data_IF_431299302997
#
_entry.id   IF_431299302997
#
_cell.length_a   1.000
_cell.length_b   1.000
_cell.length_c   1.000
_cell.angle_alpha   90.00
_cell.angle_beta   90.00
_cell.angle_gamma   90.00
#
_symmetry.space_group_name_H-M   'P 1'
#
loop_
_entity.id
_entity.type
_entity.pdbx_description
1 polymer ?
#
# COMPACT_ATOMS: atom_id res chain seq x y z
N UNK A 1 -54.80 39.18 -18.07
CA UNK A 1 -53.96 37.85 -17.39
C UNK A 1 -52.45 38.49 -17.45
N UNK A 2 -52.09 39.60 -16.09
CA UNK A 2 -50.74 40.09 -15.92
C UNK A 2 -50.20 38.56 -15.33
N UNK A 3 -49.02 38.44 -16.04
CA UNK A 3 -48.08 37.46 -15.90
C UNK A 3 -47.46 38.39 -14.96
N UNK A 4 -47.09 37.84 -13.88
CA UNK A 4 -45.99 37.90 -12.57
C UNK A 4 -44.29 37.57 -12.86
N UNK A 5 -43.69 38.56 -13.57
CA UNK A 5 -42.16 38.00 -13.90
C UNK A 5 -41.41 38.04 -12.41
N UNK A 6 -41.27 37.18 -11.64
CA UNK A 6 -40.52 36.65 -10.38
C UNK A 6 -39.11 37.08 -11.13
N UNK A 7 -38.79 38.62 -10.40
CA UNK A 7 -37.33 38.87 -10.69
C UNK A 7 -35.98 37.78 -9.73
N UNK A 8 -35.85 36.68 -9.97
CA UNK A 8 -35.01 36.40 -8.99
C UNK A 8 -33.49 36.76 -8.69
N UNK A 9 -33.76 37.12 -7.57
CA UNK A 9 -32.50 38.17 -7.15
C UNK A 9 -31.74 36.95 -6.72
N UNK A 10 -30.42 36.70 -7.46
CA UNK A 10 -29.44 36.10 -7.72
C UNK A 10 -28.16 36.80 -6.48
N UNK A 11 -27.85 37.83 -6.11
CA UNK A 11 -27.20 38.54 -5.11
C UNK A 11 -27.86 38.02 -3.48
N UNK A 12 -29.13 37.64 -3.50
CA UNK A 12 -29.58 37.12 -2.38
C UNK A 12 -29.57 35.78 -1.56
N UNK A 13 -29.83 35.12 -2.91
CA UNK A 13 -28.90 33.55 -3.01
C UNK A 13 -27.59 33.33 -3.05
N UNK A 14 -26.72 34.18 -3.34
CA UNK A 14 -25.12 33.93 -2.70
C UNK A 14 -25.16 34.52 -1.57
N UNK A 15 -25.75 35.31 -0.87
CA UNK A 15 -25.36 35.18 0.61
C UNK A 15 -25.86 34.24 1.64
N UNK A 16 -27.31 33.92 1.20
CA UNK A 16 -27.82 33.03 1.53
C UNK A 16 -27.76 31.67 1.95
N UNK A 17 -26.77 31.29 1.41
CA UNK A 17 -26.56 29.48 0.63
C UNK A 17 -24.44 29.64 0.18
N UNK A 18 -23.89 28.56 0.80
CA UNK A 18 -22.67 28.30 0.28
C UNK A 18 -22.83 27.21 -0.50
N UNK A 19 -21.88 27.23 -1.38
CA UNK A 19 -21.77 25.38 -2.14
C UNK A 19 -20.56 25.29 -2.10
N UNK A 20 -20.20 23.86 -2.15
CA UNK A 20 -18.92 23.06 -2.15
C UNK A 20 -19.63 21.89 -3.51
N UNK A 21 -18.40 21.69 -4.07
CA UNK A 21 -18.40 20.91 -4.94
C UNK A 21 -17.30 19.02 -4.92
N UNK A 22 -17.85 18.31 -4.37
CA UNK A 22 -16.87 17.13 -4.36
C UNK A 22 -16.67 16.53 -6.25
N UNK A 23 -15.97 17.33 -6.34
CA UNK A 23 -15.80 17.65 -8.05
C UNK A 23 -15.12 15.92 -8.64
N UNK A 24 -14.37 15.26 -8.13
CA UNK A 24 -13.45 14.01 -8.35
C UNK A 24 -13.52 13.02 -7.26
N UNK A 25 -14.04 12.04 -7.56
CA UNK A 25 -14.07 10.30 -7.11
C UNK A 25 -13.41 9.55 -8.03
N UNK A 26 -12.54 8.52 -7.23
CA UNK A 26 -13.16 6.96 -7.65
C UNK A 26 -14.56 6.33 -7.49
N UNK A 27 -14.66 5.60 -8.34
CA UNK A 27 -15.57 4.61 -8.67
C UNK A 27 -15.64 3.27 -7.38
N UNK A 28 -16.62 3.16 -6.75
CA UNK A 28 -18.16 3.63 -6.65
C UNK A 28 -18.54 4.89 -6.29
N UNK A 29 -17.54 5.67 -5.87
CA UNK A 29 -17.94 6.64 -5.11
C UNK A 29 -18.69 7.65 -6.49
N UNK A 30 -19.81 8.68 -5.78
CA UNK A 30 -20.29 9.89 -6.32
C UNK A 30 -19.82 11.15 -6.30
N UNK A 31 -19.72 11.61 -7.36
CA UNK A 31 -19.25 13.22 -6.92
C UNK A 31 -20.43 13.58 -6.12
N UNK A 32 -20.46 14.73 -5.46
CA UNK A 32 -21.98 15.57 -4.47
C UNK A 32 -21.53 17.23 -4.83
N UNK A 33 -22.75 17.65 -5.06
CA UNK A 33 -23.03 19.22 -4.66
C UNK A 33 -23.53 19.54 -3.49
N UNK A 34 -23.18 19.98 -2.52
CA UNK A 34 -22.85 20.11 -1.35
C UNK A 34 -24.03 21.47 -1.09
N UNK A 35 -24.97 21.91 0.00
CA UNK A 35 -25.51 23.03 -0.31
C UNK A 35 -25.26 23.93 1.55
N UNK A 36 -24.94 24.35 1.91
CA UNK A 36 -24.88 25.00 3.23
C UNK A 36 -25.41 26.47 3.48
N UNK A 37 -26.95 26.44 4.10
CA UNK A 37 -27.86 27.53 4.14
C UNK A 37 -26.95 28.52 5.15
N UNK A 38 -26.83 29.77 5.27
CA UNK A 38 -26.07 30.53 6.32
C UNK A 38 -27.51 30.88 6.69
N UNK A 39 -28.95 31.23 6.54
CA UNK A 39 -30.42 31.47 6.96
C UNK A 39 -31.05 30.16 6.88
N UNK A 40 -32.16 30.11 7.99
CA UNK A 40 -33.34 29.34 7.61
C UNK A 40 -33.96 29.26 6.17
N UNK A 41 -34.39 28.60 5.82
CA UNK A 41 -35.26 28.11 4.27
C UNK A 41 -36.07 27.26 4.66
N UNK A 42 -37.66 27.43 4.28
CA UNK A 42 -38.29 26.60 4.16
C UNK A 42 -38.66 25.80 3.24
N UNK A 43 -37.88 25.96 2.06
CA UNK A 43 -37.38 25.07 0.69
C UNK A 43 -36.05 25.73 -0.35
N UNK A 44 -35.18 24.93 -0.03
CA UNK A 44 -34.33 24.89 -1.22
C UNK A 44 -34.56 23.42 -2.20
N UNK A 45 -34.31 24.14 -3.55
CA UNK A 45 -34.21 23.05 -4.45
C UNK A 45 -33.17 23.48 -5.68
N UNK A 46 -32.54 22.04 -6.12
CA UNK A 46 -31.69 22.07 -6.86
C UNK A 46 -32.03 21.04 -8.09
N UNK A 47 -31.78 21.83 -9.18
CA UNK A 47 -31.84 20.26 -10.14
C UNK A 47 -30.78 20.97 -11.09
N UNK A 48 -29.96 19.60 -11.34
CA UNK A 48 -28.91 19.77 -12.19
C UNK A 48 -28.98 18.42 -13.59
N UNK A 49 -28.67 18.94 -14.23
CA UNK A 49 -28.33 17.87 -15.46
C UNK A 49 -27.11 18.12 -15.69
N UNK A 50 -26.27 16.59 -15.34
CA UNK A 50 -24.98 16.43 -15.94
C UNK A 50 -24.75 15.28 -17.34
N UNK A 51 -24.62 15.73 -18.53
CA UNK A 51 -24.36 14.32 -19.57
C UNK A 51 -25.40 13.35 -19.21
N UNK A 52 -26.46 14.19 -19.49
CA UNK A 52 -27.93 13.06 -19.96
C UNK A 52 -28.33 12.60 -18.31
N UNK A 53 -27.80 12.64 -17.31
CA UNK A 53 -28.01 12.26 -15.91
C UNK A 53 -28.69 13.22 -15.14
N UNK A 54 -29.93 13.29 -14.36
CA UNK A 54 -30.81 14.33 -13.45
C UNK A 54 -30.46 14.06 -12.21
N UNK A 55 -29.97 14.84 -11.68
CA UNK A 55 -30.05 15.13 -10.23
C UNK A 55 -30.71 15.90 -9.48
N UNK A 56 -31.47 15.99 -8.82
CA UNK A 56 -32.24 16.82 -8.23
C UNK A 56 -32.51 16.52 -6.47
N UNK A 57 -32.80 17.62 -5.63
CA UNK A 57 -32.93 17.70 -4.17
C UNK A 57 -33.85 19.16 -4.17
N UNK A 58 -34.90 18.79 -3.04
CA UNK A 58 -35.79 19.72 -2.69
C UNK A 58 -36.01 19.58 -1.31
N UNK A 59 -35.59 20.33 -0.10
CA UNK A 59 -35.50 19.87 1.51
C UNK A 59 -35.60 21.73 2.38
N UNK A 60 -36.42 22.06 3.26
CA UNK A 60 -36.40 22.22 4.22
C UNK A 60 -35.44 22.74 4.90
N UNK A 61 -34.16 23.52 5.21
CA UNK A 61 -33.00 23.71 6.04
C UNK A 61 -32.93 24.62 6.82
N UNK A 62 -32.11 24.27 8.48
CA UNK A 62 -31.90 25.54 9.18
C UNK A 62 -30.59 26.16 8.56
N UNK A 63 -29.81 27.26 9.37
CA UNK A 63 -28.69 28.00 9.01
C UNK A 63 -27.89 26.98 9.45
N UNK A 64 -27.03 26.59 8.56
CA UNK A 64 -25.16 25.29 9.36
C UNK A 64 -26.01 24.29 8.54
N UNK A 65 -26.87 23.74 8.38
CA UNK A 65 -27.34 22.33 7.60
C UNK A 65 -26.57 22.18 7.15
N UNK A 66 -26.32 20.72 6.79
CA UNK A 66 -25.09 20.34 5.47
C UNK A 66 -26.53 19.81 4.41
N UNK A 67 -26.68 20.01 3.18
CA UNK A 67 -27.87 19.32 2.33
C UNK A 67 -26.64 18.78 1.01
N UNK A 68 -26.40 17.50 1.05
CA UNK A 68 -25.97 16.73 -0.28
C UNK A 68 -26.76 16.25 -0.77
N UNK A 69 -26.45 16.51 -2.17
CA UNK A 69 -26.95 16.22 -3.45
C UNK A 69 -26.41 14.90 -4.56
N UNK A 70 -26.33 13.91 -4.53
CA UNK A 70 -25.12 12.99 -5.01
C UNK A 70 -25.64 12.95 -6.57
N UNK A 71 -24.60 12.90 -7.15
CA UNK A 71 -24.68 13.03 -9.04
C UNK A 71 -23.74 11.51 -9.72
N UNK A 72 -24.95 11.00 -9.88
CA UNK A 72 -24.71 9.53 -10.06
C UNK A 72 -24.04 9.29 -11.62
N UNK A 73 -23.08 9.75 -11.81
CA UNK A 73 -22.95 10.15 -13.22
C UNK A 73 -21.76 8.64 -13.43
N UNK A 74 -21.54 8.26 -14.50
CA UNK A 74 -20.60 6.92 -15.03
C UNK A 74 -19.13 7.54 -14.97
N UNK A 75 -18.22 6.63 -15.08
CA UNK A 75 -16.83 6.75 -15.02
C UNK A 75 -16.75 7.58 -16.47
N UNK A 76 -15.31 9.27 -15.81
CA UNK A 76 -15.69 10.26 -17.63
C UNK A 76 -15.63 11.65 -16.73
N UNK A 77 -15.26 12.18 -17.17
CA UNK A 77 -15.30 13.81 -17.13
C UNK A 77 -17.13 14.67 -17.32
N UNK A 78 -17.60 14.87 -17.08
CA UNK A 78 -19.46 14.96 -16.96
C UNK A 78 -19.40 16.78 -16.93
N UNK A 79 -20.06 17.70 -17.66
CA UNK A 79 -20.03 19.27 -17.47
C UNK A 79 -21.74 19.07 -16.90
N UNK A 80 -21.99 19.67 -15.21
CA UNK A 80 -23.16 19.71 -15.15
C UNK A 80 -23.78 21.69 -15.05
N UNK A 81 -24.66 21.05 -15.51
CA UNK A 81 -26.07 22.32 -15.83
C UNK A 81 -26.89 22.58 -14.83
N UNK A 82 -27.19 24.03 -14.32
CA UNK A 82 -29.03 23.59 -13.63
C UNK A 82 -28.94 24.98 -12.56
N UNK A 83 -29.77 25.24 -12.02
CA UNK A 83 -30.14 25.76 -11.07
C UNK A 83 -30.44 25.38 -9.43
N UNK A 84 -30.31 26.28 -8.44
CA UNK A 84 -30.50 26.37 -7.17
C UNK A 84 -31.38 27.55 -7.16
N UNK A 85 -32.70 26.72 -6.29
CA UNK A 85 -34.12 27.93 -5.83
C UNK A 85 -33.93 27.73 -4.28
N UNK A 86 -34.22 28.68 -3.64
CA UNK A 86 -34.29 29.12 -2.33
C UNK A 86 -35.70 29.96 -1.53
N UNK A 87 -36.52 29.87 -0.67
CA UNK A 87 -37.48 30.27 -0.31
C UNK A 87 -36.98 30.16 1.71
N UNK A 88 -37.09 31.34 1.28
CA UNK A 88 -36.60 31.29 3.21
C UNK A 88 -37.50 31.88 4.00
N UNK A 89 -37.46 31.92 5.06
CA UNK A 89 -38.17 31.83 6.28
C UNK A 89 -38.78 33.84 6.91
N UNK A 90 -37.75 34.33 6.24
CA UNK A 90 -38.21 35.45 6.00
C UNK A 90 -38.79 35.96 4.94
N UNK A 91 -39.69 35.01 3.70
CA UNK A 91 -40.58 35.57 3.02
C UNK A 91 -40.23 36.03 1.59
N UNK A 92 -38.31 36.41 1.51
CA UNK A 92 -37.36 36.29 0.72
C UNK A 92 -37.57 34.79 -0.43
N UNK A 93 -37.17 35.19 -1.29
CA UNK A 93 -36.84 33.73 -2.70
C UNK A 93 -35.67 34.29 -3.93
N UNK A 94 -35.17 33.54 -3.95
CA UNK A 94 -33.49 33.59 -4.61
C UNK A 94 -33.41 32.71 -5.21
N UNK A 95 -32.50 32.86 -6.81
CA UNK A 95 -32.20 31.40 -7.25
C UNK A 95 -30.81 31.83 -7.99
N UNK A 96 -29.86 31.30 -8.25
CA UNK A 96 -28.69 31.15 -9.32
C UNK A 96 -28.77 29.80 -10.33
N UNK A 97 -27.99 30.42 -10.94
CA UNK A 97 -27.03 29.22 -12.21
C UNK A 97 -26.31 28.56 -11.39
N UNK A 98 -26.34 27.38 -11.78
CA UNK A 98 -25.06 26.27 -11.40
C UNK A 98 -24.81 25.57 -12.70
N UNK A 99 -23.16 25.95 -13.14
CA UNK A 99 -22.49 25.62 -13.89
C UNK A 99 -20.44 24.84 -13.22
N UNK A 100 -20.94 23.69 -13.60
CA UNK A 100 -19.03 22.90 -13.10
C UNK A 100 -18.95 21.66 -13.28
N UNK A 101 -18.00 21.17 -13.56
CA UNK A 101 -17.37 19.86 -13.73
C UNK A 101 -17.32 19.05 -12.88
N UNK A 102 -17.59 17.54 -12.87
CA UNK A 102 -17.76 16.11 -12.36
C UNK A 102 -16.79 15.42 -12.96
N UNK A 103 -16.02 14.90 -12.69
CA UNK A 103 -15.39 13.54 -12.94
C UNK A 103 -15.26 12.30 -11.90
N UNK A 104 -15.69 10.80 -12.24
CA UNK A 104 -15.24 9.62 -11.70
C UNK A 104 -14.25 9.01 -13.16
N UNK A 105 -13.34 8.67 -11.85
CA UNK A 105 -12.72 7.68 -12.29
C UNK A 105 -12.51 6.25 -12.22
N UNK A 106 -12.31 5.52 -13.09
CA UNK A 106 -12.16 3.86 -12.78
C UNK A 106 -11.01 3.77 -11.74
N UNK A 107 -11.07 3.05 -10.56
CA UNK A 107 -9.83 2.69 -9.90
C UNK A 107 -8.69 2.14 -10.88
N UNK A 108 -7.47 2.77 -10.17
CA UNK A 108 -6.57 2.39 -11.24
C UNK A 108 -5.10 1.38 -10.58
N UNK A 109 -5.60 -0.04 -11.14
CA UNK A 109 -4.84 -0.94 -10.29
C UNK A 109 -3.51 -0.70 -11.11
N UNK A 110 -2.50 -0.80 -10.38
CA UNK A 110 -0.90 -1.48 -10.82
C UNK A 110 -0.76 -2.59 -10.03
N UNK A 111 0.36 -3.39 -10.53
CA UNK A 111 0.80 -4.92 -10.70
C UNK A 111 2.45 -4.74 -10.56
N UNK A 112 2.91 -5.12 -9.55
CA UNK A 112 3.98 -4.72 -9.79
C UNK A 112 4.43 -6.32 -8.58
N UNK A 113 5.75 -6.95 -9.12
CA UNK A 113 6.33 -8.01 -8.55
C UNK A 113 7.82 -7.55 -8.33
N UNK A 114 8.59 -8.08 -7.30
CA UNK A 114 9.62 -8.60 -7.42
C UNK A 114 10.65 -8.72 -8.44
N UNK A 115 10.15 -9.59 -9.91
CA UNK A 115 10.31 -9.99 -10.53
C UNK A 115 10.29 -8.88 -11.58
N UNK A 116 9.91 -7.91 -11.62
CA UNK A 116 9.56 -6.79 -12.48
C UNK A 116 10.52 -5.81 -11.60
N UNK A 117 11.56 -5.88 -10.84
CA UNK A 117 12.47 -4.99 -10.43
C UNK A 117 13.76 -5.53 -10.56
N UNK A 118 14.62 -4.93 -11.43
CA UNK A 118 15.92 -4.78 -11.32
C UNK A 118 16.69 -3.56 -10.80
N UNK A 119 17.11 -3.85 -9.31
CA UNK A 119 17.90 -2.67 -8.55
C UNK A 119 19.31 -2.66 -9.43
N UNK A 120 20.27 -3.58 -10.34
CA UNK A 120 21.45 -3.49 -10.54
C UNK A 120 21.46 -2.30 -11.63
N UNK A 121 20.27 -2.61 -12.83
CA UNK A 121 20.25 -1.71 -13.81
C UNK A 121 19.20 -0.37 -13.48
N UNK A 122 18.33 -0.30 -12.75
CA UNK A 122 17.35 0.40 -11.56
C UNK A 122 16.77 0.85 -12.66
N UNK A 123 15.71 -0.38 -13.02
CA UNK A 123 14.69 -0.69 -13.66
C UNK A 123 13.60 -1.10 -13.13
N UNK A 124 12.29 -0.84 -12.94
CA UNK A 124 11.01 -1.37 -12.70
C UNK A 124 9.95 -1.22 -13.57
N UNK A 125 9.35 -2.66 -14.04
CA UNK A 125 7.97 -2.17 -14.54
C UNK A 125 6.91 -2.61 -14.22
N UNK A 126 6.07 -1.53 -14.48
CA UNK A 126 4.76 -0.95 -13.68
C UNK A 126 3.25 -1.72 -15.27
N UNK A 127 2.69 -2.97 -14.49
CA UNK A 127 1.31 -3.01 -15.43
C UNK A 127 0.54 -2.33 -15.12
N UNK A 128 -0.32 -2.03 -15.83
CA UNK A 128 -1.38 -1.09 -15.46
C UNK A 128 -2.71 -1.38 -15.90
N UNK A 129 -3.99 -1.56 -15.61
CA UNK A 129 -5.58 -1.94 -16.24
C UNK A 129 -5.92 -1.09 -17.43
N UNK A 130 -5.33 0.54 -17.40
CA UNK A 130 -5.82 1.26 -18.08
C UNK A 130 -4.77 2.25 -18.52
N UNK A 131 -5.22 3.16 -19.52
CA UNK A 131 -4.58 4.98 -19.65
C UNK A 131 -4.33 5.65 -18.71
N UNK A 132 -3.12 6.10 -18.60
CA UNK A 132 -3.00 7.03 -17.18
C UNK A 132 -1.96 8.66 -17.90
N UNK A 133 -2.44 9.66 -16.85
CA UNK A 133 -1.52 10.90 -17.30
C UNK A 133 -0.02 11.13 -17.24
N UNK A 134 0.09 9.85 -15.45
CA UNK A 134 1.41 10.06 -15.24
C UNK A 134 1.75 9.00 -14.45
N UNK A 135 3.25 8.44 -14.28
CA UNK A 135 3.36 7.43 -13.68
C UNK A 135 4.59 7.75 -13.13
N UNK A 136 5.16 7.71 -11.86
CA UNK A 136 6.24 8.26 -11.08
C UNK A 136 6.65 7.25 -9.94
N UNK A 137 7.97 7.54 -10.07
CA UNK A 137 8.74 6.48 -8.87
C UNK A 137 9.51 7.41 -7.84
N UNK A 138 9.41 7.30 -6.68
CA UNK A 138 10.34 7.91 -5.58
C UNK A 138 11.21 6.60 -4.99
N UNK A 139 12.35 6.83 -4.92
CA UNK A 139 13.50 5.95 -4.54
C UNK A 139 13.83 6.53 -3.04
N UNK A 140 14.18 5.62 -1.96
CA UNK A 140 14.14 5.87 -0.68
C UNK A 140 15.72 5.01 0.08
N UNK A 141 16.54 5.53 0.31
CA UNK A 141 17.37 4.65 1.08
C UNK A 141 17.16 3.99 2.59
N UNK A 142 18.44 3.19 3.19
CA UNK A 142 17.54 2.96 4.41
C UNK A 142 18.16 3.95 5.80
N UNK A 143 18.57 5.60 5.16
CA UNK A 143 18.01 6.62 5.95
C UNK A 143 16.64 7.28 5.80
N UNK A 144 15.98 6.81 4.82
CA UNK A 144 14.71 7.62 5.03
C UNK A 144 15.09 8.74 3.51
N UNK A 145 16.16 9.12 2.68
CA UNK A 145 16.24 9.94 1.80
C UNK A 145 15.82 9.67 0.65
N UNK A 146 15.31 10.65 0.23
CA UNK A 146 14.89 10.30 -1.38
C UNK A 146 16.55 10.49 -1.97
N UNK A 147 16.64 8.98 -2.86
CA UNK A 147 18.19 8.99 -3.89
C UNK A 147 17.70 8.92 -5.18
N UNK A 148 16.78 8.93 -5.78
CA UNK A 148 16.35 8.69 -6.73
C UNK A 148 14.88 8.92 -7.28
N UNK A 149 14.49 9.65 -8.57
CA UNK A 149 13.21 9.01 -9.06
C UNK A 149 13.18 9.19 -10.45
N UNK A 150 12.12 9.01 -11.11
CA UNK A 150 11.48 8.76 -12.34
C UNK A 150 10.01 8.96 -12.75
N UNK A 151 9.86 9.89 -13.62
CA UNK A 151 7.96 10.43 -14.15
C UNK A 151 7.97 9.78 -15.96
N UNK A 152 7.46 9.05 -16.53
CA UNK A 152 6.77 9.27 -17.53
C UNK A 152 5.58 9.29 -17.51
N UNK A 153 5.07 10.58 -18.53
CA UNK A 153 3.82 10.93 -19.16
C UNK A 153 3.12 10.56 -19.96
N UNK A 154 1.71 10.50 -20.34
CA UNK A 154 0.64 9.85 -21.48
C UNK A 154 1.19 8.45 -21.89
N UNK A 155 0.60 7.78 -20.65
CA UNK A 155 1.01 6.43 -20.93
C UNK A 155 -0.43 5.88 -21.78
N UNK A 156 -0.45 4.96 -22.15
CA UNK A 156 -1.28 4.30 -23.16
C UNK A 156 -1.36 3.02 -23.42
N UNK A 157 -0.15 2.07 -23.14
CA UNK A 157 0.32 0.78 -23.25
C UNK A 157 1.17 0.30 -21.75
N UNK A 158 0.89 -0.75 -21.87
CA UNK A 158 1.20 -1.63 -20.46
C UNK A 158 2.42 -2.78 -21.02
N UNK A 159 3.26 -3.33 -20.44
CA UNK A 159 3.70 -2.86 -18.93
C UNK A 159 4.57 -1.29 -19.29
N UNK A 160 4.84 -0.30 -18.44
CA UNK A 160 5.71 0.57 -18.41
C UNK A 160 7.01 0.67 -17.84
N UNK A 161 8.19 0.54 -18.26
CA UNK A 161 9.41 0.71 -17.78
C UNK A 161 9.69 2.50 -16.99
N UNK A 162 10.04 2.31 -15.81
CA UNK A 162 10.46 3.43 -15.34
C UNK A 162 12.35 3.20 -15.14
N UNK A 163 13.13 3.74 -15.33
CA UNK A 163 14.56 3.96 -14.98
C UNK A 163 14.92 5.15 -14.33
N UNK A 164 15.64 4.85 -13.13
CA UNK A 164 16.01 6.38 -12.55
C UNK A 164 17.53 6.17 -12.37
N UNK A 165 17.82 7.24 -11.77
CA UNK A 165 19.04 7.37 -11.52
C UNK A 165 19.67 8.13 -9.72
N UNK A 166 20.43 7.35 -9.46
CA UNK A 166 21.14 6.87 -8.04
C UNK A 166 22.46 6.87 -7.38
N UNK A 167 23.28 7.40 -7.11
CA UNK A 167 24.05 6.16 -6.14
C UNK A 167 24.47 5.39 -5.52
N UNK A 168 25.48 5.04 -4.94
CA UNK A 168 25.40 3.55 -4.41
C UNK A 168 25.08 3.41 -3.32
N UNK A 169 23.41 3.90 -2.89
CA UNK A 169 22.83 3.89 -1.75
C UNK A 169 21.88 2.50 -1.84
N UNK A 170 21.90 1.95 -0.33
CA UNK A 170 21.51 0.54 -0.33
C UNK A 170 19.79 1.08 -0.36
N UNK A 171 18.93 0.96 -1.43
CA UNK A 171 17.18 1.29 -1.44
C UNK A 171 15.93 0.09 -0.69
N UNK A 172 15.50 1.49 0.68
CA UNK A 172 14.65 0.34 1.26
C UNK A 172 13.28 0.59 0.46
N UNK A 173 12.68 1.63 -0.14
CA UNK A 173 11.94 2.04 -0.14
C UNK A 173 11.55 2.48 -1.85
N UNK A 174 10.55 1.68 -3.19
CA UNK A 174 9.91 2.69 -4.33
C UNK A 174 8.90 2.99 -3.81
N UNK A 175 8.60 3.57 -3.85
CA UNK A 175 7.21 4.66 -3.57
C UNK A 175 6.76 4.59 -5.72
N UNK A 176 5.84 4.08 -5.93
CA UNK A 176 5.38 4.24 -7.51
C UNK A 176 3.34 4.71 -6.94
N UNK A 177 3.58 5.84 -7.90
CA UNK A 177 2.32 6.36 -7.96
C UNK A 177 2.09 6.74 -9.60
N UNK A 178 0.88 6.20 -9.62
CA UNK A 178 0.06 6.17 -11.15
C UNK A 178 -1.04 7.26 -10.84
N UNK A 179 -1.34 8.34 -11.86
CA UNK A 179 -2.24 9.32 -12.14
C UNK A 179 -3.01 9.46 -13.03
N UNK A 180 -4.21 9.22 -12.67
CA UNK A 180 -4.89 9.34 -13.78
C UNK A 180 -5.14 10.53 -14.69
N UNK A 181 -6.26 10.44 -15.93
CA UNK A 181 -6.39 11.83 -16.41
C UNK A 181 -7.28 12.74 -15.74
N UNK A 182 -8.17 12.15 -14.92
CA UNK A 182 -8.92 13.21 -13.69
C UNK A 182 -7.90 14.12 -12.86
N UNK A 183 -6.76 13.26 -12.58
CA UNK A 183 -5.69 14.21 -11.42
C UNK A 183 -6.30 13.06 -10.41
N UNK A 184 -6.69 12.02 -10.53
CA UNK A 184 -6.74 11.10 -9.14
C UNK A 184 -5.37 9.97 -9.31
N UNK A 185 -4.84 9.83 -8.02
CA UNK A 185 -3.58 9.26 -7.92
C UNK A 185 -4.14 8.04 -7.07
N UNK A 186 -3.37 6.75 -7.41
CA UNK A 186 -2.77 5.28 -6.73
C UNK A 186 -1.66 4.99 -6.19
N UNK A 187 -1.10 5.20 -5.42
CA UNK A 187 0.48 4.62 -4.92
C UNK A 187 0.12 3.11 -4.41
N UNK A 188 1.57 2.78 -5.02
CA UNK A 188 2.16 1.49 -4.16
C UNK A 188 3.31 1.22 -3.81
N UNK A 189 4.07 0.88 -2.93
CA UNK A 189 5.06 1.07 -2.16
C UNK A 189 5.45 -0.70 -2.70
N UNK A 190 6.79 -1.02 -2.75
CA UNK A 190 7.78 -1.86 -2.68
C UNK A 190 8.74 -1.60 -1.61
N UNK A 191 9.48 -2.77 -1.24
CA UNK A 191 10.53 -2.78 -0.42
C UNK A 191 11.39 -3.68 -0.32
N UNK A 192 12.27 -3.60 -1.58
CA UNK A 192 13.01 -4.87 -1.96
C UNK A 192 13.98 -5.14 -0.55
N UNK A 193 14.44 -4.39 0.09
CA UNK A 193 15.42 -4.70 0.70
C UNK A 193 15.36 -5.81 1.97
N UNK A 194 16.48 -6.06 2.33
CA UNK A 194 16.29 -7.62 2.99
C UNK A 194 18.20 -7.71 3.41
N UNK A 195 17.73 -7.97 5.08
CA UNK A 195 19.17 -8.36 5.35
C UNK A 195 19.36 -9.41 6.18
N UNK A 196 20.41 -10.19 5.70
CA UNK A 196 20.77 -11.58 6.77
C UNK A 196 21.56 -11.24 7.85
N UNK A 197 21.58 -11.63 8.92
CA UNK A 197 21.47 -11.20 10.08
C UNK A 197 22.49 -12.38 10.56
N UNK A 198 23.86 -11.57 10.91
CA UNK A 198 24.94 -12.55 11.42
C UNK A 198 24.76 -13.13 12.78
N UNK A 199 24.97 -14.64 12.96
CA UNK A 199 24.80 -15.28 14.19
C UNK A 199 25.27 -16.63 14.73
N UNK A 200 25.79 -17.00 15.52
CA UNK A 200 25.97 -18.22 15.98
C UNK A 200 25.34 -19.26 15.73
N UNK A 201 25.50 -20.18 15.05
CA UNK A 201 24.52 -21.46 15.22
C UNK A 201 23.95 -22.07 15.90
N UNK A 202 22.91 -22.42 16.52
CA UNK A 202 22.27 -22.82 17.19
C UNK A 202 22.23 -24.46 17.06
N UNK A 203 22.83 -25.12 17.82
CA UNK A 203 22.62 -26.93 17.97
C UNK A 203 21.50 -27.57 18.73
N UNK A 204 21.36 -28.45 17.59
CA UNK A 204 20.27 -29.50 18.17
C UNK A 204 20.45 -30.61 18.35
N UNK A 205 19.99 -31.44 18.92
CA UNK A 205 20.83 -32.61 19.40
C UNK A 205 19.99 -33.56 17.74
N UNK A 206 20.33 -34.99 18.14
CA UNK A 206 20.32 -35.40 16.47
C UNK A 206 18.83 -36.42 16.47
N UNK A 207 17.83 -35.56 15.22
CA UNK A 207 16.32 -35.97 15.42
C UNK A 207 15.71 -35.09 16.17
N UNK A 208 15.79 -33.90 16.75
CA UNK A 208 15.13 -33.32 17.77
C UNK A 208 15.33 -31.70 17.13
N UNK A 209 14.24 -30.97 17.59
CA UNK A 209 13.80 -29.57 17.30
C UNK A 209 13.53 -29.18 18.77
N UNK A 210 13.97 -29.36 19.74
CA UNK A 210 13.86 -28.94 20.94
C UNK A 210 15.13 -28.35 21.04
N UNK A 211 15.04 -26.95 21.56
CA UNK A 211 16.57 -25.85 21.91
C UNK A 211 16.50 -25.73 23.69
N UNK A 212 18.06 -26.29 23.48
CA UNK A 212 18.97 -26.45 24.52
C UNK A 212 18.75 -24.86 25.20
N UNK A 213 18.67 -24.97 26.66
CA UNK A 213 18.96 -24.02 27.71
C UNK A 213 20.50 -23.48 27.19
N UNK A 214 21.61 -24.20 26.70
CA UNK A 214 22.92 -23.72 26.81
C UNK A 214 22.81 -22.89 25.36
N UNK A 215 22.06 -22.95 24.23
CA UNK A 215 22.27 -22.08 23.30
C UNK A 215 21.37 -20.88 23.02
N UNK A 216 20.92 -20.77 24.19
CA UNK A 216 19.70 -19.34 24.73
C UNK A 216 20.80 -18.33 24.32
N UNK A 217 21.65 -18.27 24.91
CA UNK A 217 22.71 -16.50 24.73
C UNK A 217 22.80 -16.78 23.41
N UNK A 218 22.87 -17.34 22.30
CA UNK A 218 23.46 -17.48 21.27
C UNK A 218 21.94 -16.74 20.34
N UNK A 219 20.94 -17.28 21.23
CA UNK A 219 19.60 -16.96 20.18
C UNK A 219 19.21 -14.96 21.19
N UNK A 220 19.38 -14.86 22.35
CA UNK A 220 19.39 -13.45 22.89
C UNK A 220 20.33 -13.00 22.36
N UNK A 221 22.10 -12.97 21.58
CA UNK A 221 22.68 -12.35 20.94
C UNK A 221 22.38 -11.99 19.64
N UNK A 222 21.37 -12.73 18.95
CA UNK A 222 20.67 -12.85 17.68
C UNK A 222 19.70 -11.98 17.75
N UNK A 223 18.51 -11.65 18.27
CA UNK A 223 17.61 -10.91 19.24
C UNK A 223 18.46 -9.33 19.02
N UNK A 224 19.22 -9.30 19.62
CA UNK A 224 19.51 -8.08 20.54
C UNK A 224 20.15 -7.12 18.62
N UNK A 225 21.07 -8.13 17.90
CA UNK A 225 21.34 -7.81 16.50
C UNK A 225 19.97 -7.38 15.33
N UNK A 226 18.82 -7.98 15.86
CA UNK A 226 17.63 -7.90 15.18
C UNK A 226 16.96 -6.96 15.42
N UNK A 227 16.60 -6.60 16.75
CA UNK A 227 16.37 -5.36 17.32
C UNK A 227 17.04 -3.94 17.23
N UNK A 228 18.50 -4.16 16.85
CA UNK A 228 19.49 -3.23 16.71
C UNK A 228 18.99 -2.97 15.02
N UNK A 229 19.01 -3.71 13.96
CA UNK A 229 18.64 -3.22 12.61
C UNK A 229 17.00 -2.80 12.70
N UNK A 230 15.97 -3.44 13.30
CA UNK A 230 15.00 -3.02 13.22
C UNK A 230 14.72 -1.53 14.17
N UNK A 231 15.29 -1.42 14.93
CA UNK A 231 15.71 0.25 15.67
C UNK A 231 16.02 1.43 14.71
N UNK A 232 17.10 0.60 13.25
CA UNK A 232 16.80 1.90 12.23
C UNK A 232 15.56 2.49 11.28
N UNK A 233 15.12 1.52 11.19
CA UNK A 233 13.63 1.43 10.59
C UNK A 233 12.49 1.71 11.25
N UNK A 234 12.14 2.89 12.09
CA UNK A 234 10.92 3.09 12.54
C UNK A 234 10.37 4.34 11.61
N UNK A 235 9.15 4.37 11.64
CA UNK A 235 8.59 5.78 10.85
C UNK A 235 9.12 7.36 11.17
N UNK A 236 9.15 6.88 12.91
CA UNK A 236 9.44 8.74 13.22
C UNK A 236 11.24 8.83 12.44
N UNK A 237 12.12 8.00 11.83
CA UNK A 237 13.10 7.90 11.52
C UNK A 237 13.10 7.73 9.75
N UNK A 238 12.21 7.13 10.01
CA UNK A 238 12.18 6.91 7.93
C UNK A 238 11.43 7.90 7.33
N UNK A 239 10.51 8.65 8.23
CA UNK A 239 9.29 9.41 7.59
C UNK A 239 8.07 8.22 6.80
N UNK A 240 8.41 7.08 6.91
CA UNK A 240 7.43 6.45 6.58
C UNK A 240 7.79 4.62 7.47
N UNK A 241 6.70 4.25 7.28
CA UNK A 241 6.28 2.45 7.59
C UNK A 241 7.27 1.89 6.96
N UNK A 242 8.17 0.74 7.71
CA UNK A 242 9.05 -0.21 6.40
C UNK A 242 8.25 -1.62 6.97
N UNK A 243 7.25 -2.09 6.86
CA UNK A 243 6.70 -3.61 7.18
C UNK A 243 7.84 -4.64 6.95
N UNK A 244 9.06 -4.44 8.00
CA UNK A 244 9.76 -5.95 7.88
C UNK A 244 9.20 -7.02 9.07
N UNK A 245 9.56 -7.88 8.33
CA UNK A 245 9.73 -9.61 9.00
C UNK A 245 10.87 -10.03 9.23
N UNK A 246 10.58 -10.83 9.98
CA UNK A 246 11.44 -11.92 10.43
C UNK A 246 11.01 -13.42 9.69
N UNK A 247 12.54 -13.84 8.88
CA UNK A 247 11.97 -14.89 7.70
C UNK A 247 13.60 -15.72 8.64
N UNK A 248 12.75 -17.02 8.76
CA UNK A 248 13.71 -18.26 9.75
C UNK A 248 13.73 -19.38 8.94
N UNK A 249 14.70 -19.74 8.24
CA UNK A 249 15.38 -21.04 7.18
C UNK A 249 16.09 -21.62 7.98
N UNK A 250 15.96 -23.43 8.33
CA UNK A 250 16.07 -24.20 9.02
C UNK A 250 16.98 -25.20 7.53
N UNK A 251 17.94 -25.54 8.31
CA UNK A 251 18.61 -26.56 6.97
C UNK A 251 19.43 -27.97 7.86
N UNK A 252 19.58 -29.27 7.13
CA UNK A 252 19.98 -30.42 7.48
C UNK A 252 21.70 -30.72 6.99
N UNK A 253 21.94 -31.18 7.55
CA UNK A 253 22.69 -32.02 6.86
C UNK A 253 22.17 -33.61 5.81
N UNK A 254 23.09 -34.29 5.04
CA UNK A 254 22.96 -35.06 4.35
C UNK A 254 22.49 -36.06 4.25
N UNK A 255 22.34 -36.48 6.37
CA UNK A 255 22.11 -37.94 7.10
C UNK A 255 20.74 -38.16 7.48
N UNK A 256 20.07 -39.38 6.80
CA UNK A 256 19.02 -39.60 6.88
C UNK A 256 17.99 -39.31 5.60
N UNK A 257 16.87 -39.70 5.46
CA UNK A 257 16.05 -38.90 4.62
C UNK A 257 15.40 -37.77 4.18
N UNK A 258 15.55 -37.66 3.00
CA UNK A 258 15.26 -36.38 2.57
C UNK A 258 13.88 -35.31 2.75
N UNK A 259 12.59 -36.38 3.04
CA UNK A 259 11.63 -36.20 3.75
C UNK A 259 11.48 -35.71 5.11
N UNK A 260 12.05 -36.68 5.86
CA UNK A 260 12.43 -36.61 7.22
C UNK A 260 13.48 -35.08 7.95
N UNK A 261 14.41 -34.69 6.91
CA UNK A 261 15.24 -33.97 7.01
C UNK A 261 14.71 -32.75 6.59
N UNK A 262 13.29 -32.74 5.78
CA UNK A 262 12.45 -31.21 5.39
C UNK A 262 11.95 -31.23 6.51
N UNK A 263 11.49 -32.31 7.09
CA UNK A 263 9.95 -31.85 8.43
C UNK A 263 11.06 -31.61 9.48
N UNK A 264 12.32 -31.96 9.51
CA UNK A 264 13.13 -31.92 10.90
C UNK A 264 13.38 -30.06 10.84
N UNK A 265 13.97 -29.88 9.57
CA UNK A 265 14.39 -28.51 9.55
C UNK A 265 13.65 -27.40 9.58
N UNK A 266 12.39 -27.60 9.34
CA UNK A 266 11.22 -26.73 9.36
C UNK A 266 10.28 -26.39 10.84
N UNK A 267 10.52 -27.79 11.57
CA UNK A 267 10.35 -27.92 13.06
C UNK A 267 11.41 -27.25 13.56
N UNK A 268 12.64 -27.59 13.47
CA UNK A 268 13.50 -26.29 14.20
C UNK A 268 13.61 -24.94 13.92
N UNK A 269 13.36 -24.70 12.39
CA UNK A 269 12.91 -23.54 12.53
C UNK A 269 11.68 -22.43 12.71
N UNK A 270 10.63 -23.39 13.29
CA UNK A 270 9.37 -23.31 14.13
C UNK A 270 10.00 -23.10 14.77
N UNK A 271 11.25 -24.01 16.11
CA UNK A 271 11.58 -23.87 17.44
C UNK A 271 11.94 -22.54 17.85
N UNK A 272 12.68 -21.87 16.61
CA UNK A 272 13.26 -20.62 16.64
C UNK A 272 13.07 -19.29 16.95
N UNK A 273 11.65 -19.70 15.61
CA UNK A 273 10.68 -18.26 15.62
C UNK A 273 9.80 -18.17 16.62
N UNK A 274 9.05 -19.48 17.76
CA UNK A 274 8.76 -19.77 18.57
C UNK A 274 9.46 -18.82 19.57
N UNK A 275 10.97 -19.32 20.06
CA UNK A 275 11.42 -18.69 20.85
C UNK A 275 11.73 -17.12 21.04
N UNK A 276 11.99 -16.13 19.40
CA UNK A 276 11.89 -15.15 19.52
C UNK A 276 10.33 -14.60 19.23
N UNK A 277 9.38 -15.05 19.37
CA UNK A 277 8.05 -14.54 20.04
C UNK A 277 7.97 -14.56 21.13
N UNK A 278 8.76 -15.70 22.22
CA UNK A 278 8.39 -15.70 23.58
C UNK A 278 9.11 -14.72 24.08
N UNK A 279 10.32 -13.89 23.59
CA UNK A 279 11.25 -13.49 23.85
C UNK A 279 11.09 -12.19 23.53
N UNK A 280 9.82 -11.46 23.13
CA UNK A 280 9.44 -9.99 22.66
C UNK A 280 9.57 -9.56 21.22
N UNK A 281 9.79 -10.93 20.44
CA UNK A 281 9.91 -10.26 18.90
C UNK A 281 8.17 -10.01 18.51
N UNK A 282 7.70 -8.78 18.23
CA UNK A 282 6.62 -8.50 18.03
C UNK A 282 5.96 -8.22 15.96
N UNK A 283 7.23 -8.12 15.76
CA UNK A 283 6.67 -8.21 14.05
C UNK A 283 6.20 -9.20 13.57
N UNK A 284 6.14 -9.66 12.15
CA UNK A 284 5.90 -10.56 11.78
C UNK A 284 6.84 -11.71 11.80
N UNK A 285 6.81 -13.19 11.90
CA UNK A 285 7.54 -14.38 11.69
C UNK A 285 7.11 -15.36 10.89
N UNK A 286 7.98 -15.48 10.18
CA UNK A 286 7.68 -16.53 9.23
C UNK A 286 9.22 -17.72 9.29
N UNK A 287 8.98 -18.63 9.10
CA UNK A 287 9.72 -19.92 8.85
C UNK A 287 9.13 -20.96 7.88
N UNK A 288 10.22 -21.53 7.22
CA UNK A 288 10.15 -22.81 6.05
C UNK A 288 11.81 -23.47 6.56
N UNK A 289 11.33 -24.98 6.06
CA UNK A 289 12.40 -26.06 5.94
C UNK A 289 12.88 -26.15 4.76
N UNK A 290 14.18 -26.38 4.59
CA UNK A 290 14.56 -26.60 3.44
C UNK A 290 15.36 -28.35 3.55
N UNK A 291 15.50 -29.07 4.87
CA UNK A 291 16.58 -30.21 4.62
C UNK A 291 17.45 -29.85 4.15
N UNK A 292 18.28 -30.51 3.46
CA UNK A 292 19.49 -31.09 2.69
C UNK A 292 19.30 -30.70 1.12
N UNK A 293 18.30 -30.11 1.04
CA UNK A 293 17.90 -29.51 -0.89
C UNK A 293 19.22 -28.30 -1.03
N UNK A 294 19.71 -27.29 0.55
CA UNK A 294 21.47 -26.44 0.13
C UNK A 294 21.96 -26.71 1.33
N UNK A 295 23.14 -27.61 0.40
CA UNK A 295 24.24 -27.79 1.23
C UNK A 295 24.85 -26.43 1.63
N UNK A 296 25.91 -25.53 2.69
CA UNK A 296 26.69 -24.73 3.14
C UNK A 296 27.65 -25.35 2.49
N UNK A 297 27.96 -26.68 2.79
CA UNK A 297 29.45 -27.27 1.99
C UNK A 297 28.67 -28.84 1.38
N UNK A 298 29.30 -28.87 0.09
CA UNK A 298 28.89 -29.90 -0.82
C UNK A 298 29.43 -31.14 -0.05
N UNK A 299 28.52 -32.44 0.35
CA UNK A 299 28.80 -33.77 0.59
C UNK A 299 28.45 -34.64 0.18
N UNK A 300 28.43 -35.85 -0.24
CA UNK A 300 27.60 -37.17 -0.31
C UNK A 300 26.92 -37.16 0.39
N UNK A 301 25.79 -38.52 -0.11
CA UNK A 301 24.58 -39.04 0.82
C UNK A 301 25.33 -39.42 2.49
N UNK A 302 24.37 -39.40 3.36
CA UNK A 302 24.74 -39.65 4.40
C UNK A 302 26.00 -39.46 5.06
N UNK A 303 26.68 -38.10 5.15
CA UNK A 303 27.88 -37.29 5.47
C UNK A 303 27.14 -36.63 6.98
N UNK A 304 27.53 -36.50 7.87
CA UNK A 304 27.47 -35.74 8.85
C UNK A 304 28.55 -34.61 9.05
N UNK A 305 27.46 -33.09 8.60
CA UNK A 305 28.31 -32.30 8.56
C UNK A 305 27.93 -30.83 9.00
N UNK A 306 28.16 -30.57 10.12
CA UNK A 306 28.14 -29.55 11.23
C UNK A 306 27.14 -28.45 10.31
N UNK A 307 28.09 -27.65 9.68
CA UNK A 307 28.25 -26.73 8.86
C UNK A 307 27.07 -26.64 7.91
N UNK A 308 26.59 -27.35 7.69
CA UNK A 308 25.27 -27.98 7.08
C UNK A 308 23.68 -27.57 7.80
N UNK A 309 24.07 -28.47 9.02
CA UNK A 309 23.12 -28.26 9.96
C UNK A 309 22.89 -26.52 10.73
N UNK A 310 22.50 -25.45 9.94
CA UNK A 310 22.04 -24.54 10.08
C UNK A 310 20.99 -23.77 9.73
N UNK A 311 20.82 -22.42 10.69
CA UNK A 311 19.52 -21.66 10.19
C UNK A 311 19.91 -20.39 9.24
N UNK A 312 19.33 -19.20 8.54
CA UNK A 312 19.35 -17.92 8.50
C UNK A 312 18.02 -17.44 9.01
N UNK A 313 18.98 -15.89 9.64
CA UNK A 313 18.09 -15.10 10.09
C UNK A 313 18.15 -14.01 8.86
N UNK A 314 16.42 -13.51 8.50
CA UNK A 314 16.28 -12.72 7.41
C UNK A 314 15.28 -11.90 7.97
N UNK A 315 15.47 -10.06 7.93
CA UNK A 315 14.58 -9.29 7.83
C UNK A 315 14.83 -8.98 6.92
N UNK A 316 13.39 -8.76 6.50
CA UNK A 316 12.81 -8.10 5.25
C UNK A 316 11.39 -7.43 4.91
N UNK A 317 10.73 -6.94 4.12
CA UNK A 317 9.65 -6.25 4.17
C UNK A 317 8.84 -7.45 3.11
N UNK A 318 9.37 -7.89 2.05
CA UNK A 318 8.82 -8.66 1.43
C UNK A 318 9.55 -10.28 1.70
N UNK A 319 8.62 -10.75 0.95
CA UNK A 319 9.18 -12.08 0.88
C UNK A 319 10.76 -12.60 0.12
N UNK A 320 12.01 -12.90 1.35
CA UNK A 320 13.48 -13.04 0.73
C UNK A 320 13.63 -13.22 -0.87
N UNK A 321 14.34 -12.43 -1.03
CA UNK A 321 14.77 -13.05 -2.95
C UNK A 321 15.36 -14.44 -2.76
N UNK A 322 15.17 -15.05 -3.78
CA UNK A 322 15.79 -16.60 -4.22
C UNK A 322 17.07 -16.21 -4.61
N UNK A 323 18.12 -17.18 -4.12
CA UNK A 323 19.74 -16.74 -4.14
C UNK A 323 19.54 -18.79 -3.81
N UNK A 324 21.61 -18.42 -3.93
CA UNK A 324 22.02 -20.36 -3.92
C UNK A 324 21.78 -20.67 -2.74
N UNK A 325 21.51 -20.00 -1.68
CA UNK A 325 21.63 -20.02 -0.38
C UNK A 325 20.06 -20.49 0.52
N UNK A 326 19.43 -19.77 -0.23
CA UNK A 326 17.56 -19.59 -0.33
C UNK A 326 16.88 -19.82 -1.16
N UNK A 327 16.34 -20.81 -1.77
CA UNK A 327 15.59 -21.35 -2.87
C UNK A 327 14.38 -20.91 -2.58
N UNK A 328 13.32 -20.96 -3.81
CA UNK A 328 12.24 -20.64 -3.94
C UNK A 328 11.06 -21.39 -2.98
N UNK A 329 10.51 -20.73 -2.21
CA UNK A 329 9.77 -21.27 -0.67
C UNK A 329 8.22 -20.93 -0.78
N UNK A 330 7.81 -21.38 -0.33
CA UNK A 330 6.03 -21.13 0.42
C UNK A 330 6.53 -21.26 2.11
N UNK A 331 6.48 -19.69 2.68
CA UNK A 331 6.75 -19.04 3.83
C UNK A 331 6.11 -19.68 4.89
N UNK A 332 5.23 -20.00 6.22
CA UNK A 332 4.75 -19.89 6.80
C UNK A 332 4.73 -19.38 8.08
N UNK A 333 3.81 -18.62 8.26
CA UNK A 333 4.01 -17.07 8.82
C UNK A 333 3.41 -18.00 10.69
N UNK A 334 4.14 -17.29 11.39
CA UNK A 334 3.77 -18.12 12.87
C UNK A 334 2.54 -17.06 13.45
N UNK A 335 1.71 -18.23 13.91
CA UNK A 335 0.48 -17.52 14.31
C UNK A 335 0.66 -17.37 15.83
#
# INVERSE_FOLDING_TARGET
MLGLLLLMNTALCQEAVKLEVVHTVHAPKTPKLVVLPQVDARSISVSLECSGVMATMRRSARAGDRLELSIPVPPGVHTCRGELEGEFTDDTTGGMPLSFQVAVQDPIQMQVTMADLDLSARTVRVHLNQAIAQLEVDVFDTDGAQVGSAAVGNINRTPVELQWSQGDQEIVRLAITATGNSGLSTSLDLFPWSYKVPHDEVVFDSGSAQIKPSEFKKLEAALAQINAVLGKFTAEKMGFDVPLSLYIAGYTDTVGNKVTNRTLSAQRAKSLAQWFRQNGFQRDLHYQGFGESVLAIMTADEVDQAANRRALYIIAAETPPTSDALPTANWTRLR
#
